data_IF_636566718792
#
_entry.id   IF_636566718792
#
_cell.length_a   1.000
_cell.length_b   1.000
_cell.length_c   1.000
_cell.angle_alpha   90.00
_cell.angle_beta   90.00
_cell.angle_gamma   90.00
#
_symmetry.space_group_name_H-M   'P 1'
#
loop_
_entity.id
_entity.type
_entity.pdbx_description
1 polymer ?
#
# COMPACT_ATOMS: atom_id res chain seq x y z
N UNK A 1 30.80 43.70 37.10
CA UNK A 1 32.00 43.87 36.62
C UNK A 1 31.77 43.19 35.44
N UNK A 2 31.97 43.26 34.16
CA UNK A 2 31.86 42.58 33.13
C UNK A 2 33.33 42.84 32.78
N UNK A 3 33.69 41.38 32.73
CA UNK A 3 35.24 40.90 32.79
C UNK A 3 35.75 40.51 31.51
N UNK A 4 35.06 40.71 30.39
CA UNK A 4 35.38 40.47 29.06
C UNK A 4 35.44 41.98 28.09
N UNK A 5 36.18 41.63 26.80
CA UNK A 5 35.98 42.94 26.20
C UNK A 5 34.71 42.82 25.28
N UNK A 6 34.30 44.05 25.26
CA UNK A 6 32.77 44.66 24.60
C UNK A 6 32.85 43.49 23.04
N UNK A 7 33.63 43.53 22.57
CA UNK A 7 33.89 42.86 21.40
C UNK A 7 33.61 40.99 21.33
N UNK A 8 34.11 40.34 22.72
CA UNK A 8 33.79 39.18 22.81
C UNK A 8 32.49 38.92 23.68
N UNK A 9 31.50 40.05 24.13
CA UNK A 9 30.75 40.00 24.84
C UNK A 9 29.64 40.30 23.86
N UNK A 10 29.51 40.79 22.43
CA UNK A 10 29.03 41.00 21.32
C UNK A 10 28.72 39.93 20.33
N UNK A 11 30.46 39.13 20.22
CA UNK A 11 30.30 37.73 20.02
C UNK A 11 29.83 36.64 20.66
N UNK A 12 29.44 36.90 22.02
CA UNK A 12 28.68 35.94 22.72
C UNK A 12 27.60 35.83 22.70
N UNK A 13 26.99 37.36 22.72
CA UNK A 13 25.56 37.77 22.17
C UNK A 13 24.82 37.36 20.84
N UNK A 14 25.71 37.33 19.87
CA UNK A 14 25.36 37.06 18.38
C UNK A 14 25.42 35.15 18.15
N UNK A 15 26.26 34.73 18.34
CA UNK A 15 25.86 33.54 18.36
C UNK A 15 25.01 33.00 19.82
N UNK A 16 24.72 33.44 20.89
CA UNK A 16 23.06 33.31 21.81
C UNK A 16 21.92 33.69 21.00
N UNK A 17 21.80 34.64 20.03
CA UNK A 17 20.67 34.71 19.34
C UNK A 17 20.57 33.96 18.13
N UNK A 18 21.66 33.05 17.45
CA UNK A 18 21.90 32.61 16.13
C UNK A 18 21.16 31.15 17.11
N UNK A 19 21.91 31.04 17.95
CA UNK A 19 21.26 29.27 18.40
C UNK A 19 19.46 30.11 19.23
N UNK A 20 19.49 30.59 19.85
CA UNK A 20 17.93 31.16 19.79
C UNK A 20 17.22 30.98 18.43
N UNK A 21 17.65 31.38 17.91
CA UNK A 21 16.98 31.61 16.29
C UNK A 21 16.93 30.16 15.99
N UNK A 22 18.04 29.15 15.76
CA UNK A 22 17.93 28.21 15.37
C UNK A 22 16.81 26.63 16.34
N UNK A 23 16.64 27.11 17.39
CA UNK A 23 16.14 26.51 18.35
C UNK A 23 14.59 27.08 18.22
N UNK A 24 14.23 28.49 17.60
CA UNK A 24 13.11 28.80 18.03
C UNK A 24 12.07 27.85 16.71
N UNK A 25 11.96 27.09 16.10
CA UNK A 25 11.15 26.42 15.43
C UNK A 25 10.61 25.22 16.31
N UNK A 26 11.40 24.79 17.26
CA UNK A 26 10.61 23.43 18.01
C UNK A 26 9.88 23.86 19.52
N UNK A 27 9.30 25.45 19.28
CA UNK A 27 9.03 25.80 20.75
C UNK A 27 7.45 25.30 20.17
N UNK A 28 7.17 25.86 18.20
CA UNK A 28 6.07 25.77 18.14
C UNK A 28 5.62 24.67 18.02
N UNK A 29 3.96 24.09 18.71
CA UNK A 29 3.75 22.84 18.59
C UNK A 29 3.08 22.34 17.34
N UNK A 30 2.01 21.59 17.28
CA UNK A 30 1.63 21.26 15.84
C UNK A 30 -0.01 22.05 15.93
N UNK A 31 -1.00 22.02 15.08
CA UNK A 31 -2.16 22.66 15.01
C UNK A 31 -2.77 21.40 14.01
N UNK A 32 -4.02 21.29 14.51
CA UNK A 32 -5.36 20.32 14.25
C UNK A 32 -5.10 20.27 13.09
N UNK A 33 -5.01 19.58 12.11
CA UNK A 33 -5.55 19.80 10.48
C UNK A 33 -6.70 18.89 9.83
N UNK A 34 -6.81 19.24 8.47
CA UNK A 34 -6.95 18.33 7.77
C UNK A 34 -6.57 18.90 6.52
N UNK A 35 -5.82 17.53 5.98
CA UNK A 35 -5.45 17.64 4.91
C UNK A 35 -6.43 16.94 4.03
N UNK A 36 -6.10 17.82 2.03
CA UNK A 36 -6.69 16.92 1.23
C UNK A 36 -5.45 16.90 0.05
N UNK A 37 -5.60 16.03 -0.19
CA UNK A 37 -5.01 15.13 -1.57
C UNK A 37 -5.53 14.60 -2.46
N UNK A 38 -5.08 14.72 -3.41
CA UNK A 38 -6.02 13.69 -5.08
C UNK A 38 -5.71 12.02 -4.44
N UNK A 39 -6.68 11.41 -4.86
CA UNK A 39 -6.71 10.08 -4.73
C UNK A 39 -5.87 9.07 -6.04
N UNK A 40 -5.72 9.96 -6.65
CA UNK A 40 -4.53 9.45 -8.17
C UNK A 40 -3.74 10.64 -8.62
N UNK A 41 -3.28 10.85 -9.71
CA UNK A 41 -2.31 11.60 -10.59
C UNK A 41 -2.68 12.74 -10.76
N UNK A 42 -3.99 13.05 -10.73
CA UNK A 42 -4.52 14.30 -10.68
C UNK A 42 -3.63 15.46 -9.53
N UNK A 43 -3.58 16.73 -10.16
CA UNK A 43 -2.84 17.74 -9.49
C UNK A 43 -4.25 18.84 -8.50
N UNK A 44 -3.80 18.69 -7.53
CA UNK A 44 -4.51 20.06 -6.46
C UNK A 44 -4.04 20.93 -7.14
N UNK A 45 -5.28 21.63 -7.42
CA UNK A 45 -5.27 23.19 -8.12
C UNK A 45 -6.12 24.34 -7.06
N UNK A 46 -5.86 25.76 -6.92
CA UNK A 46 -6.60 26.87 -6.07
C UNK A 46 -7.62 27.16 -6.48
N UNK A 47 -8.39 26.16 -7.18
CA UNK A 47 -9.83 26.31 -7.83
C UNK A 47 -10.35 25.07 -6.58
N UNK A 48 -9.53 24.36 -6.18
CA UNK A 48 -10.22 23.57 -5.11
C UNK A 48 -10.32 23.71 -3.77
N UNK A 49 -8.88 24.54 -3.77
CA UNK A 49 -8.81 25.78 -2.44
C UNK A 49 -9.79 26.52 -1.80
N UNK A 50 -10.54 27.08 -3.22
CA UNK A 50 -11.14 27.85 -3.24
C UNK A 50 -13.03 27.25 -2.67
N UNK A 51 -12.87 25.59 -3.47
CA UNK A 51 -14.17 25.03 -3.17
C UNK A 51 -14.66 24.95 -1.92
N UNK A 52 -13.26 23.92 -1.32
CA UNK A 52 -13.35 23.70 0.13
C UNK A 52 -13.52 24.81 1.15
N UNK A 53 -12.54 25.92 1.10
CA UNK A 53 -12.83 27.02 2.07
C UNK A 53 -14.17 27.62 1.51
N UNK A 54 -15.24 27.51 0.48
CA UNK A 54 -16.84 28.04 0.34
C UNK A 54 -17.49 27.18 0.82
N UNK A 55 -16.98 25.99 0.97
CA UNK A 55 -17.96 24.82 1.70
C UNK A 55 -17.90 24.61 3.16
N UNK A 56 -16.95 24.80 3.97
CA UNK A 56 -16.22 25.30 5.05
C UNK A 56 -17.39 26.58 5.97
N UNK A 57 -17.20 27.62 4.65
CA UNK A 57 -18.08 28.91 5.16
C UNK A 57 -19.11 28.62 5.55
N UNK A 58 -19.96 28.02 4.07
CA UNK A 58 -21.92 28.00 3.98
C UNK A 58 -21.80 26.85 5.34
N UNK A 59 -20.84 26.41 5.80
CA UNK A 59 -21.78 25.37 7.23
C UNK A 59 -20.90 26.12 8.76
N UNK A 60 -20.46 27.03 8.06
CA UNK A 60 -20.13 27.87 9.95
C UNK A 60 -19.12 26.78 10.49
N UNK A 61 -17.96 26.34 9.89
CA UNK A 61 -17.01 25.69 10.58
C UNK A 61 -15.68 26.81 10.32
N UNK A 62 -15.53 26.83 11.81
CA UNK A 62 -14.47 27.82 12.03
C UNK A 62 -12.86 27.30 12.01
N UNK A 63 -11.61 28.08 10.85
CA UNK A 63 -10.70 27.19 10.79
C UNK A 63 -9.63 28.16 10.81
N UNK A 64 -8.51 28.42 11.24
CA UNK A 64 -7.42 29.08 11.25
C UNK A 64 -7.10 29.69 9.96
N UNK A 65 -6.81 28.64 9.56
CA UNK A 65 -5.88 28.84 8.08
C UNK A 65 -6.63 27.62 6.90
N UNK A 66 -5.89 28.10 5.76
CA UNK A 66 -6.36 27.00 4.76
C UNK A 66 -5.44 27.30 3.08
N UNK A 67 -4.45 26.54 3.00
CA UNK A 67 -3.21 26.89 2.31
C UNK A 67 -2.92 25.47 1.25
N UNK A 68 -2.75 25.90 0.03
CA UNK A 68 -2.14 24.75 -0.83
C UNK A 68 -0.89 24.49 -0.95
N UNK A 69 -0.44 23.59 -0.56
CA UNK A 69 1.33 23.54 -0.57
C UNK A 69 1.52 21.95 -0.96
N UNK A 70 2.67 21.76 -1.52
CA UNK A 70 2.96 20.28 -1.90
C UNK A 70 2.22 19.48 -2.57
N UNK A 71 1.45 19.99 -3.91
CA UNK A 71 0.07 19.19 -4.06
C UNK A 71 -1.38 18.92 -2.99
N UNK A 72 -1.01 19.46 -1.95
CA UNK A 72 -2.11 18.82 -0.98
C UNK A 72 -2.51 20.20 -0.53
N UNK A 73 -3.86 19.86 -0.19
CA UNK A 73 -4.88 20.97 0.68
C UNK A 73 -4.49 20.99 2.22
N UNK A 74 -4.29 22.13 2.90
CA UNK A 74 -3.71 21.96 4.59
C UNK A 74 -4.85 23.05 4.97
N UNK A 75 -5.72 22.57 5.77
CA UNK A 75 -6.78 23.50 6.36
C UNK A 75 -6.09 22.85 7.72
N UNK A 76 -5.83 24.16 8.94
CA UNK A 76 -5.67 24.26 10.38
C UNK A 76 -7.11 24.47 10.98
N UNK A 77 -7.68 24.23 11.69
CA UNK A 77 -8.41 24.39 13.45
C UNK A 77 -7.89 24.74 14.27
N UNK A 78 -8.32 25.39 15.61
CA UNK A 78 -8.46 25.56 16.36
C UNK A 78 -9.04 24.88 17.77
N UNK A 79 -9.88 23.67 17.28
CA UNK A 79 -10.42 22.83 18.10
C UNK A 79 -10.57 21.26 17.27
N UNK A 80 -11.30 20.57 18.27
CA UNK A 80 -11.17 18.84 17.57
C UNK A 80 -12.32 18.62 17.10
N UNK A 81 -13.50 18.81 17.25
CA UNK A 81 -14.94 19.38 17.05
C UNK A 81 -14.98 19.74 15.46
N UNK A 82 -14.83 21.13 15.16
CA UNK A 82 -14.54 21.82 13.84
C UNK A 82 -13.24 21.01 12.94
N UNK A 83 -12.25 20.28 13.28
CA UNK A 83 -11.40 19.60 12.66
C UNK A 83 -12.49 18.15 11.67
N UNK A 84 -13.14 17.36 13.12
CA UNK A 84 -13.99 16.38 12.91
C UNK A 84 -15.16 16.58 11.79
N UNK A 85 -15.53 17.90 12.31
CA UNK A 85 -16.74 18.46 11.36
C UNK A 85 -16.47 18.41 9.91
N UNK A 86 -15.23 19.11 9.78
CA UNK A 86 -15.10 19.65 8.62
C UNK A 86 -14.25 18.02 7.83
N UNK A 87 -13.94 17.38 8.78
CA UNK A 87 -13.22 15.72 7.87
C UNK A 87 -14.45 15.19 7.45
N UNK A 88 -15.81 14.93 7.80
CA UNK A 88 -17.03 14.28 7.18
C UNK A 88 -17.32 15.24 6.17
N UNK A 89 -17.44 16.52 6.66
CA UNK A 89 -18.23 17.46 5.47
C UNK A 89 -17.83 17.29 4.07
N UNK A 90 -16.11 17.26 4.18
CA UNK A 90 -15.27 17.22 3.05
C UNK A 90 -15.23 16.33 2.42
N UNK A 91 -15.26 15.37 2.88
CA UNK A 91 -15.13 13.67 2.94
C UNK A 91 -16.53 13.11 1.65
N UNK A 92 -17.70 13.93 2.12
CA UNK A 92 -19.28 13.62 1.89
C UNK A 92 -19.25 14.39 0.68
N UNK A 93 -18.51 16.03 0.59
CA UNK A 93 -18.62 16.77 -0.48
C UNK A 93 -17.52 16.26 -1.50
N UNK A 94 -16.37 16.01 -1.28
CA UNK A 94 -15.32 15.93 -2.36
C UNK A 94 -15.38 14.26 -3.25
N UNK A 95 -16.32 14.11 -2.04
CA UNK A 95 -16.33 12.26 -2.36
C UNK A 95 -15.06 11.52 -3.03
N UNK A 96 -14.92 9.85 -3.67
CA UNK A 96 -13.77 9.00 -3.72
C UNK A 96 -12.56 9.74 -4.40
N UNK A 97 -12.62 10.86 -5.15
CA UNK A 97 -11.71 11.31 -5.91
C UNK A 97 -10.33 12.14 -5.10
N UNK A 98 -10.86 12.01 -4.20
CA UNK A 98 -9.97 13.10 -2.81
C UNK A 98 -9.75 12.04 -1.61
N UNK A 99 -8.22 12.05 -0.98
CA UNK A 99 -8.30 11.64 0.01
C UNK A 99 -8.41 12.85 1.06
N UNK A 100 -9.47 12.69 2.18
CA UNK A 100 -9.65 13.54 3.30
C UNK A 100 -9.46 12.83 4.48
N UNK A 101 -8.06 13.65 4.98
CA UNK A 101 -7.40 12.63 6.64
C UNK A 101 -7.05 13.26 7.22
N UNK A 102 -7.54 13.10 8.45
CA UNK A 102 -7.16 13.96 9.94
C UNK A 102 -5.38 14.28 9.78
N UNK A 103 -4.93 15.13 10.27
CA UNK A 103 -3.42 15.63 10.17
C UNK A 103 -3.13 16.46 11.38
N UNK A 104 -1.65 16.68 11.57
CA UNK A 104 -1.12 17.27 12.96
C UNK A 104 0.06 18.34 12.07
N UNK A 105 -0.05 19.71 11.87
CA UNK A 105 0.54 20.44 10.56
C UNK A 105 1.68 21.05 11.71
N UNK A 106 2.83 21.41 11.60
CA UNK A 106 3.87 22.47 12.43
C UNK A 106 3.03 23.52 12.39
N UNK A 107 3.00 24.13 13.55
CA UNK A 107 2.38 25.75 13.74
C UNK A 107 3.91 26.57 13.67
N UNK A 108 4.45 26.21 12.88
CA UNK A 108 5.48 27.12 12.70
C UNK A 108 5.07 28.26 11.61
N UNK A 109 5.50 29.35 12.47
CA UNK A 109 5.31 31.12 11.31
C UNK A 109 5.83 31.00 9.36
N UNK A 110 5.13 31.52 8.89
CA UNK A 110 5.65 31.48 7.41
C UNK A 110 7.15 32.04 7.04
N UNK A 111 7.43 33.19 7.64
CA UNK A 111 8.51 33.34 8.11
C UNK A 111 9.81 32.92 8.06
N UNK A 112 9.14 31.75 9.67
CA UNK A 112 10.44 30.89 10.39
C UNK A 112 10.59 29.79 9.26
N UNK A 113 9.84 29.67 8.65
CA UNK A 113 10.19 28.41 7.67
C UNK A 113 10.87 28.84 6.35
N UNK A 114 10.37 30.13 6.12
CA UNK A 114 11.12 30.81 4.68
C UNK A 114 12.55 31.02 4.81
N UNK A 115 12.91 31.03 6.01
CA UNK A 115 14.16 31.04 6.84
C UNK A 115 14.93 29.61 6.48
N UNK A 116 14.12 27.99 6.37
CA UNK A 116 14.65 27.01 6.58
C UNK A 116 14.50 26.47 8.46
N UNK A 117 13.77 27.43 9.05
CA UNK A 117 13.57 26.46 10.19
C UNK A 117 12.16 26.21 10.55
N UNK A 118 12.19 24.70 10.67
CA UNK A 118 11.62 23.81 10.54
C UNK A 118 11.69 22.99 11.67
N UNK A 119 10.62 22.67 12.50
CA UNK A 119 10.09 21.84 13.31
C UNK A 119 10.88 20.65 13.25
N UNK A 120 11.59 19.71 14.52
CA UNK A 120 11.94 18.79 14.31
C UNK A 120 10.96 17.84 13.87
N UNK A 121 10.93 16.70 13.19
CA UNK A 121 9.83 15.58 13.12
C UNK A 121 10.29 14.45 14.56
N UNK A 122 8.92 14.35 15.37
CA UNK A 122 8.26 13.91 16.34
C UNK A 122 8.54 12.28 15.99
N UNK A 123 8.87 11.61 16.80
CA UNK A 123 8.24 10.38 17.13
C UNK A 123 7.02 9.72 17.46
N UNK A 124 6.52 8.76 17.10
CA UNK A 124 4.97 7.75 18.00
C UNK A 124 5.27 8.17 19.23
N UNK A 125 6.57 8.38 20.45
CA UNK A 125 6.34 8.43 21.59
C UNK A 125 5.67 9.66 21.94
N UNK A 126 5.95 10.94 21.37
CA UNK A 126 6.01 12.69 20.85
C UNK A 126 5.32 13.17 20.56
N UNK A 127 4.36 12.42 19.14
CA UNK A 127 3.59 12.97 18.20
C UNK A 127 1.84 11.94 18.64
N UNK A 128 2.31 10.82 19.39
CA UNK A 128 0.81 9.80 19.19
C UNK A 128 1.07 9.08 17.54
N UNK A 129 0.40 8.13 17.61
CA UNK A 129 -0.06 7.42 16.50
C UNK A 129 0.15 6.08 16.39
N UNK A 130 0.40 5.19 15.44
CA UNK A 130 0.01 3.38 15.68
C UNK A 130 1.02 2.99 15.34
N UNK A 131 1.58 1.76 16.20
CA UNK A 131 2.77 0.67 15.76
C UNK A 131 1.62 -0.57 15.35
N UNK A 132 2.18 -0.78 14.00
CA UNK A 132 1.74 -2.11 13.70
C UNK A 132 2.98 -3.02 13.39
N UNK A 133 2.45 -4.53 14.11
CA UNK A 133 3.80 -5.18 13.51
C UNK A 133 3.00 -6.56 12.57
N UNK A 134 3.28 -6.70 11.17
CA UNK A 134 2.51 -7.48 10.28
C UNK A 134 3.22 -8.82 9.68
N UNK A 135 2.86 -10.03 9.69
CA UNK A 135 3.00 -10.88 9.41
C UNK A 135 3.28 -11.89 7.92
N UNK A 136 4.25 -12.30 7.05
CA UNK A 136 3.43 -12.42 5.83
C UNK A 136 3.69 -14.24 6.13
N UNK A 137 2.36 -14.41 4.98
CA UNK A 137 1.83 -16.28 5.19
C UNK A 137 3.20 -16.88 4.34
N UNK A 138 4.38 -16.89 4.68
CA UNK A 138 5.24 -17.48 4.07
C UNK A 138 5.11 -18.80 3.22
N UNK A 139 3.82 -20.07 3.91
CA UNK A 139 3.64 -20.86 3.47
C UNK A 139 2.62 -20.99 1.94
N UNK A 140 1.96 -19.79 1.79
CA UNK A 140 1.27 -19.36 0.97
C UNK A 140 2.21 -18.43 -0.02
N UNK A 141 2.72 -18.12 0.19
CA UNK A 141 3.99 -17.59 -1.12
C UNK A 141 4.84 -18.86 -1.51
N UNK A 142 5.05 -19.99 -0.66
CA UNK A 142 5.47 -21.39 -1.50
C UNK A 142 4.35 -21.92 -2.21
N UNK A 143 3.61 -21.99 -1.95
CA UNK A 143 2.47 -22.71 -2.78
C UNK A 143 2.29 -21.96 -3.64
N UNK A 144 2.04 -20.76 -3.54
CA UNK A 144 1.57 -19.48 -4.95
C UNK A 144 2.97 -20.14 -5.75
N UNK A 145 4.23 -20.01 -5.43
CA UNK A 145 5.48 -20.23 -6.26
C UNK A 145 5.13 -21.75 -6.80
N UNK A 146 4.85 -23.02 -5.73
CA UNK A 146 4.57 -24.07 -6.76
C UNK A 146 3.60 -23.94 -7.79
N UNK A 147 2.13 -22.82 -7.87
CA UNK A 147 1.40 -22.96 -8.45
C UNK A 147 1.95 -22.26 -10.17
N UNK A 148 2.95 -21.37 -9.93
CA UNK A 148 3.40 -21.15 -10.85
C UNK A 148 4.62 -21.57 -12.06
N UNK A 149 5.18 -22.63 -11.11
CA UNK A 149 6.29 -23.51 -11.94
C UNK A 149 5.42 -24.59 -12.35
N UNK A 150 4.19 -24.85 -11.61
CA UNK A 150 3.54 -25.97 -11.99
C UNK A 150 3.21 -25.45 -13.73
N UNK A 151 2.37 -24.40 -13.74
CA UNK A 151 1.83 -23.63 -15.16
C UNK A 151 3.10 -23.97 -15.63
N UNK A 152 4.12 -23.01 -16.43
CA UNK A 152 5.75 -23.37 -16.22
C UNK A 152 6.01 -24.49 -17.17
N UNK A 153 6.26 -25.37 -16.20
CA UNK A 153 6.50 -26.84 -16.22
C UNK A 153 5.74 -27.53 -17.75
N UNK A 154 4.10 -27.32 -17.23
CA UNK A 154 3.35 -27.57 -17.87
C UNK A 154 3.11 -27.09 -19.49
N UNK A 155 3.37 -25.69 -19.29
CA UNK A 155 3.62 -25.53 -21.36
C UNK A 155 4.92 -25.93 -21.35
N UNK A 156 6.07 -25.94 -20.81
CA UNK A 156 7.27 -26.25 -21.31
C UNK A 156 7.36 -27.31 -21.87
N UNK A 157 6.84 -28.58 -21.19
CA UNK A 157 6.54 -30.00 -21.70
C UNK A 157 5.90 -30.29 -22.43
N UNK A 158 4.66 -29.17 -22.91
CA UNK A 158 3.79 -29.44 -23.50
C UNK A 158 4.14 -29.75 -25.01
N UNK A 159 5.32 -27.93 -25.39
CA UNK A 159 5.54 -27.94 -26.44
C UNK A 159 6.15 -29.45 -27.25
N UNK A 160 6.86 -30.05 -26.47
CA UNK A 160 7.95 -31.54 -26.80
C UNK A 160 7.03 -32.18 -26.16
N UNK A 161 5.65 -32.67 -26.33
CA UNK A 161 4.87 -33.92 -26.13
C UNK A 161 5.99 -34.58 -24.56
N UNK A 162 6.49 -34.34 -23.75
CA UNK A 162 7.41 -34.68 -23.07
C UNK A 162 7.07 -35.41 -21.63
N UNK A 163 5.70 -35.45 -21.23
CA UNK A 163 5.61 -35.95 -20.27
C UNK A 163 4.08 -36.74 -20.50
N UNK A 164 3.97 -37.62 -19.44
CA UNK A 164 2.12 -38.60 -19.94
C UNK A 164 1.31 -37.62 -18.84
N UNK A 165 1.77 -37.14 -17.14
CA UNK A 165 0.91 -36.77 -16.73
C UNK A 165 1.76 -36.24 -15.33
N UNK A 166 1.46 -34.16 -15.11
CA UNK A 166 1.90 -33.40 -14.25
C UNK A 166 0.84 -33.36 -12.89
N UNK A 167 1.20 -33.50 -11.90
CA UNK A 167 0.66 -33.58 -10.86
C UNK A 167 0.91 -32.55 -9.99
N UNK A 168 0.47 -31.62 -9.11
CA UNK A 168 1.04 -30.74 -7.47
C UNK A 168 1.21 -31.95 -6.77
N UNK A 169 2.11 -32.33 -5.62
CA UNK A 169 1.95 -32.84 -4.58
C UNK A 169 2.59 -32.19 -3.45
N UNK A 170 1.49 -31.54 -2.63
CA UNK A 170 1.67 -30.73 -1.51
C UNK A 170 3.16 -29.43 -2.49
N UNK A 171 4.41 -29.41 -1.84
CA UNK A 171 5.35 -28.62 -2.41
C UNK A 171 6.63 -29.02 -3.16
N UNK A 172 5.50 -29.67 -4.24
CA UNK A 172 6.40 -30.42 -4.65
C UNK A 172 5.46 -30.66 -6.35
N UNK A 173 5.96 -31.16 -7.42
CA UNK A 173 5.19 -31.29 -8.44
C UNK A 173 5.97 -32.65 -9.04
N UNK A 174 5.37 -33.94 -9.16
CA UNK A 174 5.44 -35.31 -9.62
C UNK A 174 5.20 -35.08 -11.17
N UNK A 175 6.22 -35.59 -12.08
CA UNK A 175 5.63 -35.80 -13.52
C UNK A 175 5.83 -37.44 -13.79
N UNK A 176 4.93 -37.92 -14.33
CA UNK A 176 5.16 -38.98 -14.99
C UNK A 176 5.54 -38.99 -16.38
N UNK A 177 6.16 -39.93 -17.07
CA UNK A 177 7.06 -39.78 -17.92
C UNK A 177 6.39 -41.17 -18.73
N UNK A 178 6.27 -41.50 -20.30
CA UNK A 178 6.41 -42.36 -20.95
C UNK A 178 7.36 -43.32 -21.52
N UNK A 179 8.82 -42.87 -21.39
CA UNK A 179 9.49 -43.27 -21.66
C UNK A 179 11.04 -42.84 -20.78
N UNK A 180 11.85 -43.45 -21.25
CA UNK A 180 13.52 -42.47 -20.24
C UNK A 180 14.10 -41.66 -21.27
N UNK A 181 13.80 -41.67 -22.42
CA UNK A 181 14.46 -40.96 -23.51
C UNK A 181 13.89 -39.74 -23.09
N UNK A 182 12.47 -39.79 -22.92
CA UNK A 182 11.50 -38.43 -22.61
C UNK A 182 11.55 -38.03 -21.16
N UNK A 183 12.51 -38.45 -20.40
CA UNK A 183 12.63 -38.20 -19.12
C UNK A 183 14.03 -37.31 -19.07
N UNK A 184 15.07 -37.75 -19.94
CA UNK A 184 16.62 -36.85 -19.87
C UNK A 184 16.00 -35.51 -20.83
N UNK A 185 15.70 -35.69 -21.96
CA UNK A 185 15.10 -34.86 -22.58
C UNK A 185 14.41 -33.61 -21.65
N UNK A 186 13.38 -34.22 -20.96
CA UNK A 186 12.87 -32.98 -20.24
C UNK A 186 13.34 -32.45 -19.04
N UNK A 187 14.26 -33.34 -18.47
CA UNK A 187 15.18 -33.24 -17.57
C UNK A 187 16.07 -31.83 -17.82
N UNK A 188 17.06 -32.08 -19.27
CA UNK A 188 17.76 -31.17 -20.16
C UNK A 188 17.05 -30.20 -19.98
N UNK A 189 15.70 -29.89 -20.41
CA UNK A 189 14.83 -28.84 -21.15
C UNK A 189 14.68 -27.80 -19.47
N UNK A 190 14.19 -28.39 -18.67
CA UNK A 190 13.96 -27.87 -17.15
C UNK A 190 15.37 -27.49 -16.54
N UNK A 191 16.21 -28.16 -16.50
CA UNK A 191 17.43 -27.41 -15.99
C UNK A 191 18.15 -26.15 -17.40
N UNK A 192 17.70 -26.52 -18.52
CA UNK A 192 18.20 -24.94 -19.18
C UNK A 192 17.20 -24.55 -19.02
N UNK A 193 16.05 -24.30 -18.58
CA UNK A 193 14.84 -23.31 -18.86
C UNK A 193 14.46 -22.71 -17.59
N UNK A 194 14.50 -23.98 -16.65
CA UNK A 194 13.90 -23.02 -15.18
C UNK A 194 15.07 -24.04 -14.47
N UNK A 195 16.13 -23.03 -13.85
CA UNK A 195 16.99 -23.40 -13.13
C UNK A 195 16.77 -23.35 -11.63
N UNK A 196 15.41 -22.70 -11.43
CA UNK A 196 15.00 -22.85 -9.90
C UNK A 196 14.96 -24.15 -9.43
N UNK A 197 14.02 -25.02 -10.16
CA UNK A 197 14.10 -26.01 -9.80
C UNK A 197 15.09 -27.35 -9.54
N UNK A 198 15.18 -28.36 -8.51
CA UNK A 198 15.54 -29.28 -8.73
C UNK A 198 14.64 -30.26 -8.23
N UNK A 199 15.68 -31.56 -8.52
CA UNK A 199 14.84 -32.69 -9.01
C UNK A 199 14.84 -33.49 -7.25
N UNK A 200 13.97 -33.97 -6.78
CA UNK A 200 13.63 -34.45 -5.43
C UNK A 200 14.21 -35.89 -5.52
N UNK A 201 14.54 -36.47 -4.80
CA UNK A 201 15.04 -38.20 -5.03
C UNK A 201 14.04 -39.02 -4.71
N UNK A 202 13.53 -39.09 -6.01
CA UNK A 202 12.27 -40.55 -6.19
C UNK A 202 13.06 -41.76 -5.46
N UNK A 203 12.56 -42.67 -4.54
CA UNK A 203 13.09 -43.70 -4.22
C UNK A 203 12.48 -44.64 -4.94
N UNK A 204 13.73 -45.75 -5.24
CA UNK A 204 13.22 -46.74 -6.65
C UNK A 204 12.29 -47.45 -7.19
N UNK A 205 11.38 -47.58 -7.10
CA UNK A 205 10.14 -47.81 -7.20
C UNK A 205 9.63 -47.64 -8.54
N UNK A 206 9.61 -46.26 -9.31
CA UNK A 206 9.18 -46.13 -10.68
C UNK A 206 10.17 -45.21 -11.69
N UNK A 207 10.85 -45.53 -12.04
CA UNK A 207 11.93 -44.57 -12.99
C UNK A 207 11.74 -43.42 -13.63
N UNK A 208 10.22 -44.06 -14.25
CA UNK A 208 9.41 -42.98 -15.09
C UNK A 208 8.71 -42.02 -14.52
N UNK A 209 8.84 -41.90 -12.94
CA UNK A 209 8.17 -40.64 -12.08
C UNK A 209 9.31 -39.84 -11.57
N UNK A 210 9.49 -38.52 -11.95
CA UNK A 210 10.17 -37.74 -10.70
C UNK A 210 9.20 -36.72 -10.29
N UNK A 211 10.05 -36.15 -8.99
CA UNK A 211 9.62 -35.21 -8.71
C UNK A 211 10.73 -34.04 -8.65
N UNK A 212 9.86 -32.73 -8.33
CA UNK A 212 10.21 -31.72 -8.63
C UNK A 212 10.32 -31.02 -7.54
N UNK A 213 11.27 -29.81 -6.94
CA UNK A 213 10.98 -29.08 -5.76
C UNK A 213 11.55 -27.81 -6.01
N UNK A 214 11.05 -26.77 -5.83
CA UNK A 214 11.99 -25.29 -5.48
C UNK A 214 13.14 -25.55 -5.03
N UNK A 215 14.05 -25.11 -5.73
CA UNK A 215 15.43 -24.90 -4.79
C UNK A 215 15.45 -24.02 -3.51
N UNK A 216 16.09 -24.04 -2.39
CA UNK A 216 16.23 -23.54 -1.54
C UNK A 216 16.78 -21.99 -1.77
N UNK A 217 17.24 -21.33 -2.78
CA UNK A 217 17.51 -20.16 -3.17
C UNK A 217 16.55 -19.78 -3.92
N UNK A 218 15.67 -19.97 -4.59
CA UNK A 218 14.34 -19.57 -5.56
C UNK A 218 13.38 -19.60 -4.21
N UNK A 219 13.26 -20.64 -3.12
CA UNK A 219 12.13 -20.02 -2.48
C UNK A 219 12.64 -18.84 -1.24
N UNK A 220 14.35 -19.12 -0.90
CA UNK A 220 14.58 -17.53 -0.05
C UNK A 220 14.43 -16.28 -1.41
N UNK A 221 14.79 -15.86 -2.54
CA UNK A 221 14.15 -15.37 -3.68
C UNK A 221 12.85 -14.61 -3.41
N UNK A 222 11.85 -16.11 -4.10
CA UNK A 222 10.18 -15.75 -3.43
C UNK A 222 10.04 -15.15 -2.47
N UNK A 223 10.42 -15.58 -1.04
CA UNK A 223 10.05 -15.13 0.43
C UNK A 223 10.25 -13.24 0.27
N UNK A 224 11.87 -13.80 -0.10
CA UNK A 224 12.56 -12.44 -0.06
C UNK A 224 11.22 -11.16 -1.37
N UNK A 225 11.03 -11.51 -2.20
CA UNK A 225 10.47 -11.06 -3.34
C UNK A 225 9.12 -10.52 -2.30
N UNK A 226 8.26 -11.43 -2.23
CA UNK A 226 6.73 -11.60 -1.19
C UNK A 226 6.54 -9.93 -0.15
N UNK A 227 7.89 -10.11 0.51
CA UNK A 227 8.13 -9.03 1.74
C UNK A 227 8.31 -7.86 0.95
N UNK A 228 9.25 -7.78 0.18
CA UNK A 228 9.30 -6.13 -0.42
C UNK A 228 8.02 -6.32 -1.63
N UNK A 229 7.40 -6.76 -2.09
CA UNK A 229 6.13 -6.48 -2.80
C UNK A 229 5.16 -5.90 -1.47
N UNK A 230 4.71 -6.33 -0.28
CA UNK A 230 4.24 -6.23 0.62
C UNK A 230 4.96 -5.01 1.36
N UNK A 231 5.96 -4.73 1.09
CA UNK A 231 6.37 -3.19 1.53
C UNK A 231 6.12 -2.29 1.04
N UNK A 232 5.55 -2.49 -0.70
CA UNK A 232 5.16 -1.23 -1.57
C UNK A 232 4.28 -1.26 -1.58
N UNK A 233 3.20 -2.30 -1.20
CA UNK A 233 1.64 -2.48 -1.16
C UNK A 233 1.74 -1.85 0.20
N UNK A 234 2.11 -1.72 0.96
CA UNK A 234 1.79 -0.95 2.11
C UNK A 234 1.80 0.17 2.14
N UNK A 235 3.04 0.83 1.50
CA UNK A 235 3.56 2.34 1.47
C UNK A 235 1.93 3.09 0.44
N UNK A 236 1.88 2.43 -0.54
CA UNK A 236 0.19 2.95 -1.06
C UNK A 236 -0.41 3.23 -0.38
N UNK A 237 -0.87 2.13 0.61
CA UNK A 237 -1.70 2.22 1.29
C UNK A 237 -1.92 3.37 2.69
N UNK A 238 -0.90 3.25 2.53
CA UNK A 238 -0.35 5.05 3.76
C UNK A 238 -0.21 6.07 3.30
N UNK A 239 -0.26 5.95 1.68
CA UNK A 239 -0.72 7.65 1.13
C UNK A 239 -2.25 7.24 1.45
N UNK A 240 -2.71 6.48 1.29
CA UNK A 240 -4.68 6.43 1.20
C UNK A 240 -5.18 7.63 2.90
N UNK A 241 -4.02 6.80 3.57
CA UNK A 241 -4.28 7.13 4.96
C UNK A 241 -4.26 8.91 5.30
N UNK A 242 -3.34 9.35 4.67
CA UNK A 242 -2.61 11.37 4.56
C UNK A 242 -1.93 11.39 5.20
N UNK A 243 -1.03 10.13 5.41
CA UNK A 243 0.56 10.40 6.64
C UNK A 243 1.52 10.50 6.15
N UNK A 244 1.87 11.55 6.50
CA UNK A 244 3.02 12.58 6.08
C UNK A 244 4.15 11.95 5.92
N UNK A 245 4.88 10.92 7.11
CA UNK A 245 5.94 10.00 7.09
C UNK A 245 5.82 9.06 7.72
N UNK A 246 5.60 7.59 7.38
CA UNK A 246 5.57 6.31 7.69
C UNK A 246 6.78 5.52 7.17
N UNK A 247 7.01 5.24 8.40
CA UNK A 247 7.55 4.16 8.55
C UNK A 247 7.68 2.66 8.36
N UNK A 248 7.98 2.13 7.37
CA UNK A 248 7.44 0.72 6.72
C UNK A 248 9.05 -0.06 6.76
N UNK A 249 9.43 -0.98 7.28
CA UNK A 249 10.53 -1.04 7.32
C UNK A 249 10.51 -2.68 7.47
N UNK A 250 11.31 -3.77 7.00
CA UNK A 250 11.44 -5.65 7.18
C UNK A 250 11.73 -5.88 8.62
N UNK A 251 11.04 -6.13 9.51
CA UNK A 251 11.55 -6.92 10.76
C UNK A 251 11.83 -8.35 10.73
N UNK A 252 13.08 -9.04 10.95
CA UNK A 252 13.28 -10.23 10.47
C UNK A 252 12.83 -10.50 9.52
N UNK A 253 12.69 -12.14 8.90
CA UNK A 253 13.09 -12.81 7.57
C UNK A 253 11.02 -12.47 6.79
N UNK A 254 10.24 -12.45 7.83
CA UNK A 254 8.94 -12.51 7.66
C UNK A 254 7.67 -11.04 7.45
N UNK A 255 8.14 -10.09 9.17
CA UNK A 255 7.72 -9.68 9.22
C UNK A 255 7.93 -7.67 8.75
N UNK A 256 7.26 -7.08 9.27
CA UNK A 256 6.92 -5.83 8.28
C UNK A 256 6.78 -4.80 9.76
N UNK A 257 7.17 -3.90 10.19
CA UNK A 257 7.15 -2.66 11.09
C UNK A 257 6.13 -1.43 9.91
N UNK A 258 5.10 -1.26 10.81
CA UNK A 258 4.77 0.26 10.56
C UNK A 258 4.21 0.96 11.46
N UNK A 259 4.94 2.09 11.57
CA UNK A 259 4.64 2.97 12.20
C UNK A 259 4.32 4.18 11.39
N UNK A 260 3.26 4.94 12.20
CA UNK A 260 2.28 5.42 11.45
C UNK A 260 1.97 7.00 12.63
N UNK A 261 2.95 7.69 12.36
CA UNK A 261 3.38 9.14 13.65
C UNK A 261 1.76 10.14 13.18
N UNK A 262 1.43 10.39 14.10
CA UNK A 262 0.08 11.55 14.26
C UNK A 262 -1.27 11.04 13.67
N UNK A 263 -1.39 10.01 13.49
CA UNK A 263 -2.66 9.11 12.89
C UNK A 263 -3.63 9.00 14.28
N UNK A 264 -4.62 9.69 13.42
CA UNK A 264 -5.74 10.33 14.95
C UNK A 264 -6.60 8.74 14.99
N UNK A 265 -7.32 8.35 13.67
CA UNK A 265 -7.67 7.74 13.52
C UNK A 265 -7.24 5.76 13.11
N UNK A 266 -7.18 5.16 14.59
CA UNK A 266 -6.15 4.09 14.14
C UNK A 266 -7.35 2.91 14.08
N UNK A 267 -8.35 2.80 13.79
CA UNK A 267 -9.25 1.79 13.37
C UNK A 267 -9.74 1.39 11.84
N UNK A 268 -9.43 3.16 11.18
CA UNK A 268 -9.25 3.19 10.14
C UNK A 268 -8.04 2.99 9.47
N UNK A 269 -7.01 2.98 10.28
CA UNK A 269 -5.51 2.66 10.02
C UNK A 269 -5.90 1.10 9.88
N UNK A 270 -6.08 0.42 10.63
CA UNK A 270 -5.77 -1.06 10.91
C UNK A 270 -6.88 -1.80 9.63
N UNK A 271 -7.96 -1.28 9.40
CA UNK A 271 -8.79 -2.13 7.96
C UNK A 271 -8.31 -1.55 6.95
N UNK A 272 -7.42 -0.04 6.78
CA UNK A 272 -6.49 0.11 5.26
C UNK A 272 -5.72 -0.82 5.13
N UNK A 273 -4.65 -1.21 6.28
CA UNK A 273 -3.42 -2.24 6.48
C UNK A 273 -3.66 -3.46 6.04
N UNK A 274 -5.27 -3.86 7.06
CA UNK A 274 -5.53 -5.47 6.89
C UNK A 274 -6.16 -5.95 5.52
N UNK A 275 -6.67 -5.01 5.03
CA UNK A 275 -7.59 -5.41 4.03
C UNK A 275 -6.38 -6.74 2.93
N UNK A 276 -7.20 -7.72 2.17
CA UNK A 276 -6.71 -7.83 1.28
C UNK A 276 -7.39 -7.46 0.28
N UNK A 277 -6.24 -6.93 -0.96
CA UNK A 277 -7.30 -6.63 -2.25
C UNK A 277 -6.62 -7.82 -3.16
N UNK A 278 -8.12 -8.41 -3.36
CA UNK A 278 -7.71 -9.24 -4.68
C UNK A 278 -8.67 -8.72 -5.61
N UNK A 279 -7.96 -8.65 -6.97
CA UNK A 279 -8.15 -8.26 -8.46
C UNK A 279 -8.56 -9.48 -8.62
N UNK A 280 -10.11 -9.49 -9.33
CA UNK A 280 -10.54 -10.22 -9.85
C UNK A 280 -10.63 -9.72 -11.34
N UNK A 281 -10.91 -10.81 -12.43
CA UNK A 281 -11.41 -10.70 -14.02
C UNK A 281 -12.04 -11.50 -14.04
N UNK A 282 -13.69 -10.82 -14.34
CA UNK A 282 -14.55 -11.54 -15.06
C UNK A 282 -15.17 -10.86 -16.30
N UNK A 283 -15.63 -11.98 -16.94
CA UNK A 283 -16.52 -11.29 -17.77
C UNK A 283 -17.65 -10.31 -17.79
N UNK A 284 -17.59 -9.57 -18.83
CA UNK A 284 -19.65 -8.74 -18.45
C UNK A 284 -19.96 -9.82 -19.07
N UNK A 285 -21.39 -9.63 -18.82
CA UNK A 285 -22.16 -10.40 -19.27
C UNK A 285 -23.41 -9.22 -20.29
N UNK A 286 -23.12 -9.49 -21.87
CA UNK A 286 -23.80 -8.72 -22.70
C UNK A 286 -25.31 -9.29 -22.76
N UNK A 287 -25.32 -10.62 -22.62
CA UNK A 287 -26.56 -10.97 -23.00
C UNK A 287 -27.70 -10.53 -22.10
N UNK A 288 -27.59 -10.17 -20.87
CA UNK A 288 -28.81 -9.67 -19.85
C UNK A 288 -28.43 -8.29 -19.50
N UNK A 289 -29.28 -7.57 -19.54
CA UNK A 289 -29.77 -6.01 -19.70
C UNK A 289 -29.09 -5.83 -17.60
N UNK A 290 -28.34 -5.08 -16.82
CA UNK A 290 -28.13 -4.71 -15.91
C UNK A 290 -29.73 -4.15 -15.50
N UNK A 291 -30.05 -3.36 -15.77
CA UNK A 291 -31.51 -2.21 -15.79
C UNK A 291 -32.25 -3.49 -15.55
N UNK A 292 -32.78 -4.49 -15.66
CA UNK A 292 -33.49 -5.31 -15.92
C UNK A 292 -33.48 -5.98 -13.61
N UNK A 293 -32.09 -6.36 -13.90
CA UNK A 293 -31.48 -6.93 -12.45
C UNK A 293 -32.28 -6.01 -11.21
N UNK A 294 -31.67 -4.54 -11.59
CA UNK A 294 -32.59 -3.54 -10.66
C UNK A 294 -33.85 -3.80 -10.12
N UNK A 295 -34.88 -3.91 -11.26
CA UNK A 295 -36.08 -3.17 -10.96
C UNK A 295 -36.87 -4.62 -10.87
N UNK A 296 -36.22 -5.73 -11.10
CA UNK A 296 -36.53 -7.19 -10.37
C UNK A 296 -36.19 -7.65 -9.60
N UNK A 297 -35.00 -6.91 -8.95
CA UNK A 297 -34.08 -7.31 -8.11
C UNK A 297 -34.07 -8.55 -7.74
N UNK A 298 -33.45 -9.35 -8.89
CA UNK A 298 -33.80 -10.69 -9.26
C UNK A 298 -32.03 -10.69 -10.37
N UNK A 299 -30.67 -10.89 -9.84
CA UNK A 299 -29.97 -11.06 -10.67
C UNK A 299 -29.74 -12.75 -11.64
N UNK A 300 -29.55 -12.30 -13.14
CA UNK A 300 -29.64 -13.89 -13.82
C UNK A 300 -28.73 -14.93 -13.42
N UNK A 301 -28.84 -16.21 -13.72
CA UNK A 301 -28.37 -17.34 -13.68
C UNK A 301 -26.41 -17.05 -14.04
N UNK A 302 -25.94 -17.30 -12.89
CA UNK A 302 -24.10 -16.82 -13.20
C UNK A 302 -23.78 -16.00 -13.58
N UNK A 303 -24.19 -14.33 -13.15
CA UNK A 303 -23.94 -13.51 -13.18
C UNK A 303 -24.45 -12.96 -12.00
N UNK A 304 -23.36 -11.37 -11.78
CA UNK A 304 -23.78 -10.46 -9.98
C UNK A 304 -23.32 -9.60 -10.72
N UNK A 305 -24.38 -8.32 -10.25
CA UNK A 305 -24.15 -7.15 -10.49
C UNK A 305 -23.48 -6.20 -9.49
N UNK A 306 -22.50 -5.22 -10.59
CA UNK A 306 -21.70 -4.38 -9.60
C UNK A 306 -22.03 -3.02 -10.20
N UNK A 307 -21.23 -2.14 -9.52
CA UNK A 307 -21.90 -0.78 -10.23
C UNK A 307 -20.05 -0.06 -10.36
N UNK A 308 -19.78 1.00 -11.37
CA UNK A 308 -18.71 1.87 -11.70
C UNK A 308 -19.07 2.64 -10.13
N UNK A 309 -17.39 3.07 -10.39
CA UNK A 309 -17.73 4.11 -9.76
C UNK A 309 -18.13 5.76 -9.28
N UNK A 310 -19.01 5.68 -10.81
CA UNK A 310 -20.05 6.95 -11.55
C UNK A 310 -21.37 6.24 -11.36
N UNK A 311 -21.36 5.41 -10.60
CA UNK A 311 -22.73 4.87 -10.00
C UNK A 311 -23.38 4.00 -11.00
N UNK A 312 -22.95 3.91 -12.27
CA UNK A 312 -23.39 2.95 -13.57
C UNK A 312 -23.71 1.10 -13.24
N UNK A 313 -24.55 0.61 -13.48
CA UNK A 313 -24.75 -0.85 -13.34
C UNK A 313 -23.59 -1.96 -14.06
N UNK A 314 -23.51 -2.87 -13.82
CA UNK A 314 -22.36 -3.48 -14.53
C UNK A 314 -22.88 -4.98 -14.64
N UNK A 315 -23.09 -5.93 -15.24
CA UNK A 315 -23.03 -7.40 -15.09
C UNK A 315 -22.15 -7.73 -15.19
N UNK A 316 -21.42 -8.44 -14.11
CA UNK A 316 -20.15 -9.69 -14.61
C UNK A 316 -20.58 -10.98 -14.56
N UNK A 317 -20.25 -11.87 -15.20
CA UNK A 317 -20.01 -12.97 -15.01
C UNK A 317 -19.73 -14.04 -13.58
N UNK A 318 -20.19 -15.11 -13.00
CA UNK A 318 -19.90 -15.27 -12.00
C UNK A 318 -18.15 -16.09 -11.68
N UNK A 319 -17.78 -16.73 -13.24
CA UNK A 319 -16.70 -16.97 -13.30
C UNK A 319 -15.82 -16.11 -13.58
N UNK A 320 -14.35 -16.39 -12.59
CA UNK A 320 -13.36 -15.43 -12.64
C UNK A 320 -12.54 -16.20 -13.90
N UNK A 321 -12.08 -15.09 -14.40
CA UNK A 321 -11.27 -15.42 -16.02
C UNK A 321 -9.67 -15.79 -15.54
N UNK A 322 -9.07 -14.84 -14.57
CA UNK A 322 -7.71 -14.46 -13.93
C UNK A 322 -7.89 -13.36 -12.50
N UNK A 323 -7.04 -13.78 -11.78
CA UNK A 323 -6.80 -13.07 -10.82
C UNK A 323 -5.65 -12.03 -10.38
N UNK A 324 -5.56 -10.66 -10.43
CA UNK A 324 -3.98 -10.02 -9.94
C UNK A 324 -3.85 -10.17 -8.73
N UNK A 325 -3.24 -9.64 -8.67
CA UNK A 325 -2.19 -9.17 -6.89
C UNK A 325 -1.86 -7.01 -7.28
#
# INVERSE_FOLDING_TARGET
MNHYSGLRNALIAFFLLLSALYALPNIFGSDLAVQVSSAGDAAIEQSDLTKITATLKQKNIQYKSAALSNRRILVRFGDNASQLSAKDLLKTELGRNYVVALNLAPSVPQWLDSLGGRAMSLGLDLRGGVHFLLEVDMQAVLAMSIDKYYNELRTLLREGRLYKSIKKEGDSIAIRFKTLELKDKALARIKSDISDLIVLETGDQDELLIQVGISDDAQKIAKSSALKQNITTLRNRVNELGVAEPIIQQQGLERIVVQLPGVQDTARAKEILGAVATLEFRLVDEKNDPQTAIQSGRTPIGSKLYYFKDGRPLLLKTRVITTGE
#
